data_IF_735405075598
#
_entry.id   IF_735405075598
#
_cell.length_a   1.000
_cell.length_b   1.000
_cell.length_c   1.000
_cell.angle_alpha   90.00
_cell.angle_beta   90.00
_cell.angle_gamma   90.00
#
_symmetry.space_group_name_H-M   'P 1'
#
loop_
_entity.id
_entity.type
_entity.pdbx_description
1 polymer ?
#
# COMPACT_ATOMS: atom_id res chain seq x y z
N UNK A 1 -36.86 1.89 -11.21
CA UNK A 1 -36.13 3.02 -10.80
C UNK A 1 -35.14 2.27 -9.47
N UNK A 2 -34.15 2.28 -9.69
CA UNK A 2 -33.57 2.47 -8.75
C UNK A 2 -32.95 3.47 -7.98
N UNK A 3 -33.54 4.55 -7.12
CA UNK A 3 -33.28 5.62 -6.59
C UNK A 3 -32.22 5.38 -5.64
N UNK A 4 -30.90 5.80 -6.67
CA UNK A 4 -29.47 6.21 -5.49
C UNK A 4 -30.47 6.77 -4.07
N UNK A 5 -30.27 5.65 -3.08
CA UNK A 5 -30.29 6.32 -1.39
C UNK A 5 -28.63 6.97 -1.52
N UNK A 6 -28.58 8.15 -1.12
CA UNK A 6 -26.76 8.32 -0.32
C UNK A 6 -26.93 7.99 0.91
N UNK A 7 -26.45 7.22 1.24
CA UNK A 7 -25.95 7.04 2.61
C UNK A 7 -25.53 7.88 3.27
N UNK A 8 -26.25 8.63 4.78
CA UNK A 8 -26.03 10.03 5.01
C UNK A 8 -25.15 10.09 5.63
N UNK A 9 -24.31 10.60 6.24
CA UNK A 9 -23.16 11.46 6.17
C UNK A 9 -23.32 11.54 8.16
N UNK A 10 -23.82 10.73 8.73
CA UNK A 10 -24.01 11.17 10.06
C UNK A 10 -23.28 10.08 10.80
N UNK A 11 -22.84 10.73 12.38
CA UNK A 11 -21.36 9.97 12.92
C UNK A 11 -20.24 10.21 12.69
N UNK A 12 -19.14 10.17 13.56
CA UNK A 12 -17.84 10.63 13.19
C UNK A 12 -16.87 9.32 13.77
N UNK A 13 -15.86 9.62 13.35
CA UNK A 13 -14.45 8.76 14.29
C UNK A 13 -13.35 10.00 14.64
N UNK A 14 -13.62 10.24 16.32
CA UNK A 14 -13.19 11.01 17.03
C UNK A 14 -11.98 10.95 17.55
N UNK A 15 -10.75 11.52 18.01
CA UNK A 15 -10.01 11.00 19.03
C UNK A 15 -10.27 11.15 20.52
N UNK A 16 -10.12 9.70 20.68
CA UNK A 16 -9.98 9.49 22.06
C UNK A 16 -8.77 9.93 22.94
N UNK A 17 -9.18 9.66 24.34
CA UNK A 17 -8.29 10.26 25.62
C UNK A 17 -7.21 9.39 26.08
N UNK A 18 -7.49 8.08 25.62
CA UNK A 18 -7.08 6.79 26.39
C UNK A 18 -6.16 6.15 25.75
N UNK A 19 -4.99 5.74 25.88
CA UNK A 19 -4.08 5.39 24.68
C UNK A 19 -4.02 4.33 24.39
N UNK A 20 -5.22 3.10 24.81
CA UNK A 20 -5.89 2.10 24.37
C UNK A 20 -7.33 2.44 23.74
N UNK A 21 -7.36 3.45 23.30
CA UNK A 21 -8.88 4.14 22.69
C UNK A 21 -8.22 5.15 21.80
N UNK A 22 -7.04 5.32 21.07
CA UNK A 22 -6.90 6.51 20.50
C UNK A 22 -8.00 7.07 19.53
N UNK A 23 -8.74 6.62 18.88
CA UNK A 23 -10.11 6.86 18.10
C UNK A 23 -11.13 6.34 18.80
N UNK A 24 -12.20 6.66 18.54
CA UNK A 24 -13.59 6.16 18.76
C UNK A 24 -14.89 6.56 17.69
N UNK A 25 -15.51 5.73 17.65
CA UNK A 25 -16.72 5.91 16.49
C UNK A 25 -18.04 6.26 17.46
N UNK A 26 -18.19 7.77 17.00
CA UNK A 26 -19.79 8.65 17.74
C UNK A 26 -21.20 8.32 16.70
N UNK A 27 -21.72 8.06 17.14
CA UNK A 27 -23.20 8.51 16.21
C UNK A 27 -23.83 9.65 16.25
N UNK A 28 -24.44 10.05 15.89
CA UNK A 28 -25.04 11.47 14.95
C UNK A 28 -25.43 12.27 16.51
N UNK A 29 -26.04 12.01 17.69
CA UNK A 29 -25.85 12.61 18.61
C UNK A 29 -24.60 12.87 19.45
N UNK A 30 -23.43 12.09 18.96
CA UNK A 30 -22.55 12.47 19.21
C UNK A 30 -22.27 11.67 20.45
N UNK A 31 -23.07 10.53 20.84
CA UNK A 31 -22.73 8.80 21.97
C UNK A 31 -21.66 8.30 20.97
N UNK A 32 -21.17 7.33 22.20
CA UNK A 32 -20.02 6.45 21.53
C UNK A 32 -20.84 5.07 20.88
N UNK A 33 -20.73 4.66 19.76
CA UNK A 33 -20.65 3.14 19.18
C UNK A 33 -20.56 2.05 19.62
N UNK A 34 -20.47 2.02 21.72
CA UNK A 34 -20.02 0.87 22.52
C UNK A 34 -19.56 -0.56 21.96
N UNK A 35 -20.68 -1.27 20.85
CA UNK A 35 -19.90 -2.52 20.42
C UNK A 35 -18.70 -2.13 19.35
N UNK A 36 -19.09 -1.08 18.60
CA UNK A 36 -17.61 -0.86 18.00
C UNK A 36 -16.55 -0.05 18.69
N UNK A 37 -16.56 0.59 19.17
CA UNK A 37 -15.75 1.25 20.42
C UNK A 37 -14.84 0.28 21.16
N UNK A 38 -15.53 -1.24 21.81
CA UNK A 38 -15.41 -1.76 22.12
C UNK A 38 -14.71 -2.93 21.32
N UNK A 39 -14.66 -3.72 19.93
CA UNK A 39 -13.61 -3.75 19.30
C UNK A 39 -12.71 -3.33 19.27
N UNK A 40 -12.53 -2.18 18.65
CA UNK A 40 -11.51 -1.20 18.37
C UNK A 40 -10.58 -1.54 19.46
N UNK A 41 -10.92 -1.15 21.03
CA UNK A 41 -10.17 -1.14 21.86
C UNK A 41 -8.95 -2.82 22.01
N UNK A 42 -9.97 -3.85 21.81
CA UNK A 42 -9.68 -5.06 21.63
C UNK A 42 -8.74 -4.76 20.60
N UNK A 43 -8.54 -4.45 19.91
CA UNK A 43 -7.47 -4.30 18.41
C UNK A 43 -6.11 -3.32 19.15
N UNK A 44 -6.37 -2.63 20.30
CA UNK A 44 -5.14 -1.78 20.12
C UNK A 44 -4.79 -2.48 21.72
N UNK A 45 -5.35 -3.82 22.49
CA UNK A 45 -4.79 -4.20 23.23
C UNK A 45 -3.96 -5.53 22.58
N UNK A 46 -4.43 -5.90 21.24
CA UNK A 46 -3.45 -6.63 19.91
C UNK A 46 -2.58 -6.10 19.30
N UNK A 47 -2.11 -4.73 19.77
CA UNK A 47 -0.83 -3.99 19.22
C UNK A 47 -0.84 -3.53 18.01
N UNK A 48 -2.38 -3.48 17.78
CA UNK A 48 -2.57 -2.46 16.86
C UNK A 48 -2.38 -1.20 16.86
N UNK A 49 -1.43 -0.35 15.52
CA UNK A 49 -1.04 0.82 15.70
C UNK A 49 -2.41 1.62 15.35
N UNK A 50 -1.99 3.09 16.30
CA UNK A 50 -3.45 4.09 16.19
C UNK A 50 -3.90 4.37 14.73
N UNK A 51 -3.40 4.46 13.83
CA UNK A 51 -3.60 5.06 12.51
C UNK A 51 -4.56 3.63 11.81
N UNK A 52 -3.93 2.61 12.63
CA UNK A 52 -5.35 1.65 11.41
C UNK A 52 -6.05 1.21 12.59
N UNK A 53 -5.90 1.79 13.91
CA UNK A 53 -7.55 1.92 14.81
C UNK A 53 -8.39 2.92 13.98
N UNK A 54 -7.85 4.33 13.40
CA UNK A 54 -8.90 5.01 13.01
C UNK A 54 -9.06 4.82 11.79
N UNK A 55 -8.66 3.85 10.82
CA UNK A 55 -9.03 3.09 9.36
C UNK A 55 -9.61 2.32 9.71
N UNK A 56 -9.94 1.38 10.39
CA UNK A 56 -10.95 0.58 11.25
C UNK A 56 -12.21 1.14 11.30
N UNK A 57 -12.10 1.95 12.32
CA UNK A 57 -13.49 2.99 12.61
C UNK A 57 -13.93 3.60 11.62
N UNK A 58 -13.59 4.10 10.51
CA UNK A 58 -13.93 4.90 9.29
C UNK A 58 -14.74 3.68 8.58
N UNK A 59 -14.26 2.83 8.33
CA UNK A 59 -14.63 1.21 7.61
C UNK A 59 -15.83 0.96 8.68
N UNK A 60 -15.86 0.68 10.20
CA UNK A 60 -17.18 0.26 10.86
C UNK A 60 -18.24 1.60 10.91
N UNK A 61 -17.75 2.64 10.34
CA UNK A 61 -18.91 3.49 11.07
C UNK A 61 -19.50 4.04 9.21
N UNK A 62 -18.54 3.74 8.00
CA UNK A 62 -19.38 3.19 7.07
C UNK A 62 -20.26 1.73 6.71
N UNK A 63 -20.35 1.11 7.77
CA UNK A 63 -21.01 -0.56 7.61
C UNK A 63 -22.68 0.06 9.08
N UNK A 64 -22.05 1.19 9.81
CA UNK A 64 -22.94 1.57 10.98
C UNK A 64 -24.01 2.43 10.16
N UNK A 65 -23.44 3.70 9.39
CA UNK A 65 -24.17 4.16 8.67
C UNK A 65 -25.24 3.49 7.69
N UNK A 66 -25.13 2.42 6.90
CA UNK A 66 -25.59 2.00 6.29
C UNK A 66 -27.02 0.89 6.96
N UNK A 67 -26.57 0.15 8.45
CA UNK A 67 -26.73 -0.04 8.95
C UNK A 67 -28.93 0.72 9.50
N UNK A 68 -27.82 2.00 10.13
CA UNK A 68 -28.96 2.79 10.48
C UNK A 68 -29.83 3.12 9.51
N UNK A 69 -29.35 3.80 8.11
CA UNK A 69 -30.57 3.55 7.12
C UNK A 69 -31.19 2.63 6.37
N UNK A 70 -30.92 1.57 7.15
CA UNK A 70 -31.78 -0.03 6.80
C UNK A 70 -32.57 -0.03 7.82
N UNK A 71 -32.48 0.67 9.06
CA UNK A 71 -33.20 0.10 9.63
C UNK A 71 -32.69 -1.07 10.45
N UNK A 72 -31.64 -1.75 10.38
CA UNK A 72 -31.53 -3.25 11.00
C UNK A 72 -30.31 -2.71 12.02
N UNK A 73 -30.49 -3.62 13.16
CA UNK A 73 -29.61 -3.94 13.89
C UNK A 73 -28.58 -4.48 13.69
N UNK A 74 -27.70 -4.55 14.14
CA UNK A 74 -26.06 -4.63 13.55
C UNK A 74 -26.17 -6.31 14.23
N UNK A 75 -26.65 -6.82 15.37
CA UNK A 75 -26.89 -8.31 15.95
C UNK A 75 -27.55 -9.05 15.03
N UNK A 76 -28.51 -8.97 14.14
CA UNK A 76 -29.40 -9.39 13.42
C UNK A 76 -28.57 -9.19 11.74
N UNK A 77 -27.59 -8.60 11.30
CA UNK A 77 -27.11 -8.17 10.36
C UNK A 77 -27.02 -9.57 9.55
N UNK A 78 -27.32 -9.88 7.75
CA UNK A 78 -26.91 -10.97 7.59
C UNK A 78 -26.37 -10.79 5.89
N UNK A 79 -26.01 -11.15 5.12
CA UNK A 79 -25.33 -11.53 4.00
C UNK A 79 -26.07 -10.61 2.81
N UNK A 80 -27.37 -10.25 3.37
CA UNK A 80 -28.59 -9.18 2.35
C UNK A 80 -27.66 -7.71 2.99
N UNK A 81 -27.28 -7.31 3.99
CA UNK A 81 -26.92 -6.12 4.08
C UNK A 81 -25.33 -5.85 3.56
N UNK A 82 -24.66 -7.06 3.99
CA UNK A 82 -23.66 -7.25 3.29
C UNK A 82 -23.16 -6.93 1.23
N UNK A 83 -24.22 -7.52 0.89
CA UNK A 83 -24.53 -7.09 -0.56
C UNK A 83 -24.97 -6.11 -0.59
N UNK A 84 -26.15 -5.34 -0.14
CA UNK A 84 -26.32 -3.76 0.13
C UNK A 84 -25.15 -2.91 -0.16
N UNK A 85 -24.13 -3.09 1.03
CA UNK A 85 -23.07 -2.45 1.01
C UNK A 85 -21.96 -2.53 -0.47
N UNK A 86 -22.09 -3.71 -0.46
CA UNK A 86 -20.84 -3.92 -1.96
C UNK A 86 -21.40 -3.27 -2.96
N UNK A 87 -22.72 -3.07 -3.30
CA UNK A 87 -23.45 -2.23 -3.94
C UNK A 87 -23.48 -1.02 -4.22
N UNK A 88 -23.86 -0.67 -3.04
CA UNK A 88 -23.69 0.92 -2.66
C UNK A 88 -22.06 1.45 -3.25
N UNK A 89 -21.11 0.91 -2.65
CA UNK A 89 -19.67 0.96 -2.52
C UNK A 89 -19.12 0.99 -4.00
N UNK A 90 -19.81 0.20 -4.36
CA UNK A 90 -18.94 0.26 -6.23
C UNK A 90 -19.89 0.91 -6.95
N UNK A 91 -20.66 2.38 -6.32
CA UNK A 91 -21.41 2.90 -7.08
C UNK A 91 -21.19 4.69 -6.57
N UNK A 92 -21.09 4.16 -4.98
CA UNK A 92 -21.21 5.56 -4.33
C UNK A 92 -19.59 6.63 -4.97
N UNK A 93 -19.65 7.68 -4.88
CA UNK A 93 -18.66 8.44 -4.64
C UNK A 93 -17.90 8.78 -3.33
N UNK A 94 -16.35 8.29 -3.88
CA UNK A 94 -15.58 8.09 -2.15
C UNK A 94 -15.34 9.97 -2.00
N UNK A 95 -16.37 10.13 -0.74
CA UNK A 95 -16.55 12.05 -0.05
C UNK A 95 -15.16 12.23 0.36
N UNK A 96 -14.23 11.27 0.81
CA UNK A 96 -12.87 11.14 1.38
C UNK A 96 -12.12 12.01 0.39
N UNK A 97 -12.40 11.92 -0.86
CA UNK A 97 -11.42 12.32 -1.87
C UNK A 97 -12.25 13.36 -2.59
N UNK A 98 -12.12 14.74 -1.83
CA UNK A 98 -12.58 15.74 -1.71
C UNK A 98 -11.78 16.50 -3.19
N UNK A 99 -11.95 17.00 -3.94
CA UNK A 99 -10.74 17.59 -5.55
C UNK A 99 -10.82 19.12 -5.19
N UNK A 100 -9.56 19.66 -5.65
CA UNK A 100 -9.56 21.21 -5.67
C UNK A 100 -10.08 21.08 -7.42
N UNK A 101 -10.69 22.37 -7.49
CA UNK A 101 -10.24 23.21 -9.05
C UNK A 101 -9.13 22.94 -9.42
N UNK A 102 -9.56 22.44 -11.23
CA UNK A 102 -8.17 22.01 -11.44
C UNK A 102 -7.51 20.83 -11.34
N UNK A 103 -8.24 19.72 -10.40
CA UNK A 103 -7.13 18.36 -10.68
C UNK A 103 -7.63 17.82 -11.65
N UNK A 104 -6.52 17.04 -11.70
CA UNK A 104 -7.29 16.10 -13.42
C UNK A 104 -8.55 15.12 -13.15
N UNK A 105 -8.82 14.80 -14.27
CA UNK A 105 -10.12 13.92 -14.29
C UNK A 105 -9.89 12.29 -13.77
N UNK A 106 -11.19 12.24 -12.83
CA UNK A 106 -10.83 10.81 -12.25
C UNK A 106 -10.35 9.42 -13.16
N UNK A 107 -9.78 8.76 -12.76
CA UNK A 107 -9.54 7.96 -13.42
C UNK A 107 -8.52 8.40 -14.85
N UNK A 108 -8.34 9.38 -15.12
CA UNK A 108 -7.51 9.64 -16.26
C UNK A 108 -5.94 9.46 -16.24
N UNK A 109 -5.46 9.00 -17.37
CA UNK A 109 -3.72 8.88 -17.09
C UNK A 109 -3.08 9.84 -17.29
N UNK A 110 -2.24 9.91 -16.59
CA UNK A 110 -1.12 11.20 -16.55
C UNK A 110 -0.39 10.78 -17.73
N UNK A 111 -0.27 11.94 -18.32
CA UNK A 111 0.45 11.83 -19.99
C UNK A 111 2.25 11.52 -19.47
N UNK A 112 2.85 12.24 -18.64
CA UNK A 112 4.27 12.21 -17.97
C UNK A 112 4.72 10.56 -17.36
N UNK A 113 3.36 10.47 -16.59
CA UNK A 113 4.45 8.98 -15.61
C UNK A 113 3.34 7.67 -16.27
N UNK A 114 2.10 8.06 -16.80
CA UNK A 114 1.30 6.73 -17.61
C UNK A 114 0.58 6.28 -16.43
N UNK A 115 0.87 6.70 -15.16
CA UNK A 115 0.26 6.74 -13.79
C UNK A 115 -1.21 7.09 -13.79
N UNK A 116 -2.53 6.08 -13.37
CA UNK A 116 -3.85 6.73 -13.58
C UNK A 116 -3.88 7.64 -12.20
N UNK A 117 -4.96 8.90 -12.49
CA UNK A 117 -5.39 9.46 -11.04
C UNK A 117 -6.32 8.23 -10.39
N UNK A 118 -6.76 8.68 -9.01
CA UNK A 118 -7.29 7.46 -8.14
C UNK A 118 -8.75 7.70 -9.52
N UNK A 119 -10.00 7.03 -8.99
CA UNK A 119 -11.18 6.94 -9.87
C UNK A 119 -12.12 8.08 -8.60
N UNK A 120 -13.41 8.44 -8.99
CA UNK A 120 -13.79 8.97 -8.23
C UNK A 120 -14.55 8.54 -7.02
N UNK A 121 -15.24 6.95 -7.20
CA UNK A 121 -15.64 6.01 -6.46
C UNK A 121 -14.63 5.40 -5.10
N UNK A 122 -14.84 4.18 -4.86
CA UNK A 122 -14.00 3.30 -3.63
C UNK A 122 -13.43 2.48 -4.93
N UNK A 123 -11.71 1.96 -4.27
CA UNK A 123 -11.20 0.93 -5.26
C UNK A 123 -11.93 -0.14 -5.05
N UNK A 124 -11.60 -1.07 -5.52
CA UNK A 124 -11.69 -2.38 -5.72
C UNK A 124 -10.36 -2.92 -3.81
N UNK A 125 -9.93 -2.87 -3.88
CA UNK A 125 -8.85 -2.85 -2.78
C UNK A 125 -9.49 -2.48 -1.09
N UNK A 126 -9.97 -1.11 -1.25
CA UNK A 126 -10.83 -0.26 -0.01
C UNK A 126 -11.91 -1.04 0.00
N UNK A 127 -12.94 -2.17 -1.19
CA UNK A 127 -13.85 -2.52 -0.53
C UNK A 127 -13.72 -4.07 -0.18
N UNK A 128 -12.46 -4.95 -0.42
CA UNK A 128 -12.34 -5.55 0.13
C UNK A 128 -11.49 -5.25 1.56
N UNK A 129 -10.82 -4.27 1.43
CA UNK A 129 -10.25 -3.85 2.89
C UNK A 129 -11.87 -3.85 4.38
N UNK A 130 -12.70 -2.83 3.75
CA UNK A 130 -13.91 -2.61 4.46
C UNK A 130 -14.47 -3.81 4.79
N UNK A 131 -14.63 -5.10 3.61
CA UNK A 131 -15.14 -6.20 4.13
C UNK A 131 -14.41 -7.24 5.15
N UNK A 132 -13.24 -6.88 5.27
CA UNK A 132 -12.26 -7.65 6.16
C UNK A 132 -12.22 -7.16 7.39
N UNK A 133 -12.50 -5.92 7.38
CA UNK A 133 -12.94 -5.54 8.66
C UNK A 133 -13.74 -5.64 9.50
N UNK A 134 -15.34 -5.24 8.51
CA UNK A 134 -16.16 -6.05 8.75
C UNK A 134 -16.48 -7.29 9.24
N UNK A 135 -15.93 -7.99 8.81
CA UNK A 135 -16.02 -9.52 8.91
C UNK A 135 -15.36 -9.83 10.70
N UNK A 136 -14.11 -9.37 10.35
CA UNK A 136 -13.69 -9.16 11.93
C UNK A 136 -14.00 -8.42 13.37
N UNK A 137 -14.94 -7.41 13.29
CA UNK A 137 -15.82 -7.12 13.70
C UNK A 137 -16.69 -8.01 14.24
N UNK A 138 -17.58 -8.48 13.33
CA UNK A 138 -18.34 -9.60 13.53
C UNK A 138 -18.03 -11.03 14.14
N UNK A 139 -16.42 -11.55 13.73
CA UNK A 139 -15.65 -12.50 14.27
C UNK A 139 -15.57 -12.62 15.80
N UNK A 140 -14.76 -11.04 16.13
CA UNK A 140 -14.83 -10.85 17.32
C UNK A 140 -16.02 -10.84 18.17
N UNK A 141 -17.28 -10.04 18.22
CA UNK A 141 -18.45 -10.43 18.65
C UNK A 141 -18.98 -11.80 18.59
N UNK A 142 -18.85 -12.44 17.85
CA UNK A 142 -19.53 -13.89 17.90
C UNK A 142 -18.79 -14.76 18.79
N UNK A 143 -17.31 -14.34 18.73
CA UNK A 143 -16.27 -15.29 20.01
C UNK A 143 -17.03 -14.91 21.41
N UNK A 144 -17.39 -13.89 21.53
CA UNK A 144 -18.01 -13.24 23.09
C UNK A 144 -19.27 -13.38 23.30
N UNK A 145 -20.04 -14.19 22.44
CA UNK A 145 -21.42 -14.53 21.95
C UNK A 145 -22.47 -13.81 21.78
N UNK A 146 -21.95 -12.54 21.26
CA UNK A 146 -22.82 -11.51 20.62
C UNK A 146 -22.66 -11.49 19.40
N UNK A 147 -23.68 -10.69 18.99
CA UNK A 147 -24.14 -10.59 17.66
C UNK A 147 -25.06 -12.28 16.50
N UNK A 148 -24.75 -11.82 15.38
CA UNK A 148 -25.64 -12.81 14.64
C UNK A 148 -24.99 -14.40 14.58
N UNK A 149 -25.80 -15.20 14.45
CA UNK A 149 -25.56 -16.47 14.65
C UNK A 149 -24.05 -16.86 13.35
N UNK A 150 -24.10 -16.00 12.67
CA UNK A 150 -23.27 -16.19 11.67
C UNK A 150 -22.80 -14.77 10.84
N UNK A 151 -21.46 -15.14 10.60
CA UNK A 151 -20.87 -13.76 9.95
C UNK A 151 -21.31 -13.30 8.49
N UNK A 152 -21.95 -12.27 8.88
CA UNK A 152 -22.63 -11.46 7.69
C UNK A 152 -22.28 -11.31 6.21
N UNK A 153 -20.77 -11.68 6.24
CA UNK A 153 -19.39 -11.19 5.26
C UNK A 153 -19.01 -12.62 5.00
N UNK A 154 -19.88 -12.73 3.53
CA UNK A 154 -19.39 -14.52 3.20
C UNK A 154 -17.91 -14.26 3.43
N UNK A 155 -17.36 -15.88 3.86
CA UNK A 155 -15.88 -16.28 3.85
C UNK A 155 -16.09 -17.08 2.65
N UNK A 156 -14.74 -17.34 2.01
CA UNK A 156 -14.33 -18.70 0.99
C UNK A 156 -14.22 -19.87 1.53
N UNK A 157 -15.05 -20.98 1.11
CA UNK A 157 -14.74 -22.29 1.41
C UNK A 157 -13.13 -22.77 1.74
N UNK A 158 -12.14 -21.92 1.21
CA UNK A 158 -10.92 -22.44 1.58
C UNK A 158 -10.63 -22.08 3.14
N UNK A 159 -11.16 -20.08 3.38
CA UNK A 159 -11.01 -20.23 4.81
C UNK A 159 -11.98 -21.44 6.19
N UNK A 160 -12.58 -21.34 5.37
CA UNK A 160 -13.70 -22.56 6.27
C UNK A 160 -12.59 -23.85 6.14
N UNK A 161 -12.08 -24.50 5.30
CA UNK A 161 -11.28 -25.17 5.25
C UNK A 161 -9.81 -25.41 6.12
N UNK A 162 -9.37 -24.26 6.05
CA UNK A 162 -8.10 -24.13 6.39
C UNK A 162 -8.51 -24.13 8.04
N UNK A 163 -9.62 -23.91 8.66
CA UNK A 163 -10.34 -23.49 9.82
C UNK A 163 -10.12 -25.46 10.32
N UNK A 164 -10.76 -26.40 9.30
CA UNK A 164 -10.39 -27.74 9.66
C UNK A 164 -9.36 -28.52 9.79
N UNK A 165 -9.46 -29.45 10.54
CA UNK A 165 -8.26 -30.07 10.62
C UNK A 165 -7.80 -30.85 8.85
N UNK A 166 -6.36 -30.34 8.74
CA UNK A 166 -6.37 -30.69 7.63
C UNK A 166 -4.64 -31.76 8.07
N UNK A 167 -4.73 -32.79 6.90
CA UNK A 167 -3.59 -33.35 7.19
C UNK A 167 -2.36 -32.35 6.38
N UNK A 168 -0.96 -32.31 6.44
CA UNK A 168 0.37 -31.65 6.36
C UNK A 168 0.74 -32.21 4.81
N UNK A 169 0.21 -33.12 4.20
CA UNK A 169 0.21 -33.95 2.92
C UNK A 169 -0.58 -33.47 2.07
N UNK A 170 -1.80 -33.05 2.44
CA UNK A 170 -2.94 -32.28 1.03
C UNK A 170 -2.30 -30.87 0.47
N UNK A 171 -2.01 -31.40 -0.84
CA UNK A 171 -1.97 -29.82 -1.67
C UNK A 171 -2.75 -29.04 -1.60
N UNK A 172 -2.45 -27.90 -1.33
CA UNK A 172 -3.32 -26.67 -1.01
C UNK A 172 -4.06 -26.41 -2.34
N UNK A 173 -5.19 -26.07 -2.32
CA UNK A 173 -6.13 -26.28 -3.18
C UNK A 173 -5.93 -24.46 -3.34
N UNK A 174 -6.54 -24.61 -4.85
CA UNK A 174 -6.15 -23.30 -5.35
C UNK A 174 -7.35 -22.26 -4.45
N UNK A 175 -7.51 -21.05 -4.26
CA UNK A 175 -8.51 -20.27 -3.01
C UNK A 175 -9.25 -19.55 -4.39
N UNK A 176 -10.69 -19.91 -4.16
CA UNK A 176 -11.76 -19.59 -4.54
C UNK A 176 -11.71 -17.98 -4.24
N UNK A 177 -12.12 -16.90 -4.46
CA UNK A 177 -12.30 -15.63 -4.08
C UNK A 177 -13.31 -16.19 -3.05
N UNK A 178 -13.87 -15.11 -2.04
CA UNK A 178 -15.24 -15.18 -1.44
C UNK A 178 -16.23 -14.34 -1.80
N UNK A 179 -17.59 -14.54 -2.33
CA UNK A 179 -18.42 -13.98 -2.59
C UNK A 179 -18.63 -12.39 -2.02
N UNK A 180 -18.88 -11.59 -2.82
CA UNK A 180 -18.81 -9.94 -2.58
C UNK A 180 -17.57 -9.23 -2.46
N UNK A 181 -16.38 -10.26 -2.85
CA UNK A 181 -15.07 -9.26 -2.74
C UNK A 181 -14.35 -9.04 -4.03
N UNK A 182 -14.45 -8.01 -4.27
CA UNK A 182 -14.01 -7.37 -5.95
C UNK A 182 -13.00 -8.14 -6.25
N UNK A 183 -12.56 -8.26 -7.76
CA UNK A 183 -11.07 -8.56 -8.24
C UNK A 183 -10.13 -7.13 -7.59
N UNK A 184 -9.24 -7.56 -7.51
CA UNK A 184 -7.98 -6.26 -7.37
C UNK A 184 -7.37 -6.60 -8.51
N UNK A 185 -7.71 -5.50 -9.33
CA UNK A 185 -5.86 -5.87 -10.35
C UNK A 185 -4.97 -5.53 -9.71
N UNK A 186 -3.88 -6.40 -9.68
CA UNK A 186 -2.72 -5.94 -9.53
C UNK A 186 -1.99 -5.18 -10.21
N UNK A 187 -1.04 -4.12 -10.24
CA UNK A 187 -1.03 -3.22 -11.65
C UNK A 187 0.72 -3.51 -11.32
N UNK A 188 1.27 -3.42 -12.53
CA UNK A 188 2.74 -3.96 -12.33
C UNK A 188 3.57 -2.85 -11.70
N UNK A 189 4.76 -2.94 -10.87
CA UNK A 189 5.36 -2.23 -9.72
C UNK A 189 5.70 -0.88 -10.57
N UNK A 190 5.94 0.48 -10.17
CA UNK A 190 6.55 1.62 -11.04
C UNK A 190 6.97 2.52 -10.68
N UNK A 191 8.26 2.61 -11.18
CA UNK A 191 9.08 3.07 -11.11
C UNK A 191 9.73 4.28 -11.55
N UNK A 192 10.08 5.96 -10.57
CA UNK A 192 10.20 6.47 -11.62
C UNK A 192 11.25 6.39 -12.25
N UNK A 193 11.38 6.61 -13.48
CA UNK A 193 12.56 6.89 -14.60
C UNK A 193 13.53 7.90 -14.15
N UNK A 194 14.44 7.87 -14.47
CA UNK A 194 15.50 8.67 -13.77
C UNK A 194 15.68 10.24 -14.49
N UNK A 195 15.67 10.54 -15.77
CA UNK A 195 15.43 11.80 -15.74
C UNK A 195 14.36 12.30 -15.52
N UNK A 196 13.18 11.92 -14.90
CA UNK A 196 11.83 12.04 -14.30
C UNK A 196 12.42 12.12 -13.18
N UNK A 197 13.24 11.29 -11.93
CA UNK A 197 13.20 11.94 -11.04
C UNK A 197 14.46 12.84 -10.61
N UNK A 198 15.26 13.00 -11.93
CA UNK A 198 16.59 14.25 -11.70
C UNK A 198 15.55 15.70 -11.80
N UNK A 199 14.59 15.63 -12.65
CA UNK A 199 13.64 17.21 -13.01
C UNK A 199 13.07 17.21 -11.34
N UNK A 200 12.87 15.73 -10.85
CA UNK A 200 11.54 15.93 -9.45
C UNK A 200 12.34 16.20 -8.48
N UNK A 201 14.12 15.58 -8.48
CA UNK A 201 15.07 16.50 -7.50
C UNK A 201 15.16 18.28 -7.78
N UNK A 202 15.34 18.26 -8.95
CA UNK A 202 15.67 19.75 -9.21
C UNK A 202 14.01 21.03 -8.84
N UNK A 203 13.11 20.38 -8.56
CA UNK A 203 12.33 20.86 -7.51
C UNK A 203 12.19 21.31 -6.54
N UNK A 204 13.03 19.75 -5.94
CA UNK A 204 13.62 20.72 -4.02
C UNK A 204 14.29 21.36 -4.04
N UNK A 205 13.17 22.27 -2.95
CA UNK A 205 13.80 23.84 -2.76
C UNK A 205 14.44 24.30 -1.18
N UNK A 206 14.29 23.14 -0.83
CA UNK A 206 15.68 23.38 0.54
C UNK A 206 16.46 22.06 0.90
N UNK A 207 17.77 21.91 1.47
CA UNK A 207 18.75 20.92 1.71
C UNK A 207 17.93 20.10 2.44
N UNK A 208 17.13 20.20 3.04
CA UNK A 208 15.95 19.38 4.07
C UNK A 208 15.33 18.55 2.80
N UNK A 209 14.69 19.03 2.05
CA UNK A 209 14.03 18.33 1.12
C UNK A 209 14.81 17.22 0.32
N UNK A 210 15.36 17.96 -0.48
CA UNK A 210 16.91 17.36 -0.92
C UNK A 210 16.97 16.02 -0.13
N UNK A 211 17.65 16.32 0.91
CA UNK A 211 18.15 15.05 1.98
C UNK A 211 17.03 13.93 2.04
N UNK A 212 15.63 14.57 2.37
CA UNK A 212 14.96 13.67 2.84
C UNK A 212 14.56 12.89 1.30
N UNK A 213 14.37 13.24 -0.10
CA UNK A 213 14.16 12.62 -1.22
C UNK A 213 15.75 12.00 -1.40
N UNK A 214 16.85 12.08 -1.18
CA UNK A 214 18.15 11.39 -1.21
C UNK A 214 17.90 9.74 -0.86
N UNK A 215 17.46 10.11 0.49
CA UNK A 215 17.35 8.70 1.40
C UNK A 215 16.38 8.11 0.61
N UNK A 216 15.18 8.67 0.52
CA UNK A 216 14.03 7.78 0.60
C UNK A 216 14.52 7.06 -0.85
N UNK A 217 14.99 7.33 -1.78
CA UNK A 217 15.41 6.60 -2.92
C UNK A 217 16.70 5.96 -3.07
N UNK A 218 17.44 6.12 -1.85
CA UNK A 218 19.00 5.11 -1.84
C UNK A 218 18.47 4.26 -0.73
N UNK A 219 17.92 4.30 0.71
CA UNK A 219 17.55 3.27 1.49
C UNK A 219 16.39 2.59 1.29
N UNK A 220 14.93 3.23 0.27
CA UNK A 220 13.79 2.30 0.49
C UNK A 220 13.16 2.37 1.39
N UNK A 221 13.58 2.89 2.39
CA UNK A 221 12.97 3.07 3.63
C UNK A 221 11.32 3.58 4.07
N UNK A 222 10.46 3.00 4.54
CA UNK A 222 8.77 3.35 4.61
C UNK A 222 9.15 5.37 5.16
N UNK A 223 8.23 6.02 4.68
CA UNK A 223 7.71 7.42 4.80
C UNK A 223 7.89 7.34 6.87
N UNK A 224 7.32 6.17 7.30
CA UNK A 224 7.43 6.52 9.06
C UNK A 224 8.53 5.86 9.11
N UNK A 225 9.20 5.30 9.01
CA UNK A 225 11.04 5.21 9.44
C UNK A 225 11.67 6.11 9.36
N UNK A 226 11.50 6.77 7.88
CA UNK A 226 12.23 7.80 7.93
C UNK A 226 12.09 9.21 8.52
N UNK A 227 10.74 9.36 8.51
CA UNK A 227 10.30 10.86 9.25
C UNK A 227 10.51 10.66 10.77
N UNK A 228 10.45 9.44 11.21
CA UNK A 228 10.78 9.30 12.77
C UNK A 228 12.38 8.89 12.92
N UNK A 229 13.08 9.27 12.07
CA UNK A 229 14.47 9.41 12.26
C UNK A 229 15.09 10.21 13.42
N UNK A 230 15.93 9.96 14.01
CA UNK A 230 16.42 10.57 15.24
C UNK A 230 17.73 10.86 14.65
N UNK A 231 18.79 11.89 16.16
CA UNK A 231 20.18 11.94 15.27
C UNK A 231 20.94 10.77 15.57
N UNK A 232 20.69 9.83 16.71
CA UNK A 232 21.21 8.49 17.17
C UNK A 232 21.06 7.38 16.28
N UNK A 233 20.25 7.75 15.01
CA UNK A 233 19.52 6.73 14.52
C UNK A 233 20.95 6.82 12.99
N UNK A 234 21.56 7.75 12.83
CA UNK A 234 22.90 8.34 12.24
C UNK A 234 24.23 7.45 12.45
N UNK A 235 24.47 6.51 11.39
CA UNK A 235 25.85 6.11 11.50
C UNK A 235 26.29 6.53 10.24
N UNK A 236 27.18 7.79 10.53
CA UNK A 236 27.50 8.76 9.59
C UNK A 236 28.59 8.27 8.83
N UNK A 237 29.66 7.43 9.30
CA UNK A 237 31.08 6.94 8.61
C UNK A 237 30.61 5.04 8.34
N UNK A 238 29.71 4.69 8.60
CA UNK A 238 29.08 3.31 8.07
C UNK A 238 28.00 4.07 6.98
N UNK A 239 27.81 5.04 6.58
CA UNK A 239 26.85 5.49 5.15
C UNK A 239 25.34 4.76 5.76
N UNK A 240 24.66 4.64 6.70
CA UNK A 240 23.44 3.36 7.17
C UNK A 240 22.81 4.42 8.12
N UNK A 241 21.40 4.32 8.53
CA UNK A 241 20.25 4.65 9.10
C UNK A 241 19.80 3.39 9.93
N UNK A 242 19.14 3.62 10.85
CA UNK A 242 18.96 2.80 11.90
C UNK A 242 17.33 2.67 12.06
N UNK A 243 16.64 2.18 11.34
CA UNK A 243 15.01 2.66 11.84
C UNK A 243 14.01 1.13 12.36
N UNK A 244 12.78 1.21 13.14
CA UNK A 244 12.29 0.62 13.45
C UNK A 244 11.40 0.29 12.28
N UNK A 245 11.45 -1.52 12.28
CA UNK A 245 10.62 -2.20 10.87
C UNK A 245 9.09 -1.99 11.46
N UNK A 246 8.29 -1.72 10.47
CA UNK A 246 6.58 -1.42 10.75
C UNK A 246 6.61 -3.12 10.61
N UNK A 247 6.06 -3.72 12.52
CA UNK A 247 5.77 -5.16 12.78
C UNK A 247 6.12 -6.10 13.16
N UNK A 248 7.87 -6.16 12.95
CA UNK A 248 8.75 -6.47 14.02
C UNK A 248 9.25 -6.10 14.98
N UNK A 249 9.14 -4.67 14.74
CA UNK A 249 9.45 -3.52 15.45
C UNK A 249 11.03 -3.78 16.26
N UNK A 250 11.75 -4.41 14.90
CA UNK A 250 13.03 -4.43 15.41
C UNK A 250 13.60 -3.18 14.67
N UNK A 251 14.89 -2.86 15.22
CA UNK A 251 15.81 -2.16 15.08
C UNK A 251 16.91 -2.51 13.94
N UNK A 252 16.71 -2.20 12.77
CA UNK A 252 17.59 -2.34 11.58
C UNK A 252 18.42 -1.59 10.81
N UNK A 253 19.81 -2.02 10.56
CA UNK A 253 20.82 -0.94 10.05
C UNK A 253 20.08 -1.11 8.49
N UNK A 254 20.12 0.32 8.15
CA UNK A 254 20.00 0.37 6.29
C UNK A 254 20.88 1.13 5.34
N UNK A 255 21.82 0.71 4.98
CA UNK A 255 22.78 1.64 3.77
C UNK A 255 21.53 2.80 2.97
N UNK A 256 22.44 4.04 2.92
CA UNK A 256 21.97 5.22 2.11
C UNK A 256 22.89 5.66 0.71
N UNK A 257 22.78 6.04 0.47
CA UNK A 257 23.71 6.81 -0.55
C UNK A 257 24.55 7.95 -0.32
N UNK A 258 25.64 7.92 -0.02
CA UNK A 258 26.60 8.98 0.32
C UNK A 258 26.49 10.44 0.06
N UNK A 259 25.71 11.15 -1.42
CA UNK A 259 24.92 11.79 -0.82
C UNK A 259 23.48 12.20 -0.50
N UNK A 260 22.86 11.51 0.23
CA UNK A 260 21.69 11.86 1.22
C UNK A 260 22.39 12.32 2.53
N UNK A 261 23.65 11.60 2.70
CA UNK A 261 24.52 11.89 4.01
C UNK A 261 24.91 13.56 3.68
N UNK A 262 25.17 14.12 2.18
CA UNK A 262 25.72 15.30 2.31
C UNK A 262 24.79 16.12 2.21
N UNK A 263 23.55 15.78 1.59
CA UNK A 263 22.72 16.94 1.81
C UNK A 263 22.19 17.02 2.92
N UNK A 264 21.64 15.90 4.06
CA UNK A 264 21.73 16.36 5.62
C UNK A 264 22.50 16.80 6.38
N UNK A 265 24.05 16.74 6.08
CA UNK A 265 24.94 17.52 6.51
C UNK A 265 24.63 19.02 6.12
N UNK A 266 24.33 19.49 5.10
CA UNK A 266 24.04 21.02 4.42
C UNK A 266 22.48 20.97 4.85
N UNK A 267 21.94 20.57 5.33
CA UNK A 267 20.61 20.71 6.42
C UNK A 267 20.85 21.50 7.49
N UNK A 268 21.58 19.95 8.41
CA UNK A 268 21.87 20.31 9.47
C UNK A 268 22.28 21.43 10.07
N UNK A 269 23.67 21.76 9.03
CA UNK A 269 24.44 23.37 8.76
C UNK A 269 23.70 24.55 9.18
N UNK A 270 22.69 24.27 8.54
CA UNK A 270 21.92 25.45 8.41
C UNK A 270 20.18 25.50 9.72
N UNK A 271 19.96 24.51 9.68
CA UNK A 271 19.05 24.66 10.47
C UNK A 271 19.33 24.55 12.30
N UNK A 272 20.40 24.05 12.16
CA UNK A 272 21.18 23.41 13.56
C UNK A 272 20.36 21.96 13.94
N UNK A 273 21.24 21.07 14.53
CA UNK A 273 20.27 19.67 15.62
C UNK A 273 19.24 20.13 15.89
N UNK A 274 18.73 18.86 16.04
CA UNK A 274 17.19 18.98 16.37
C UNK A 274 17.67 18.86 17.99
N UNK A 275 16.72 19.25 18.94
CA UNK A 275 16.52 19.35 20.45
C UNK A 275 16.42 17.75 20.25
N UNK A 276 16.76 17.10 21.77
CA UNK A 276 16.60 16.05 22.04
C UNK A 276 15.80 14.68 22.30
N UNK A 277 15.68 14.07 21.45
CA UNK A 277 14.29 13.25 21.08
C UNK A 277 13.34 13.16 20.47
N UNK A 278 13.70 14.62 19.50
CA UNK A 278 12.82 15.40 18.49
C UNK A 278 13.41 14.34 17.33
N UNK A 279 12.60 13.87 16.30
CA UNK A 279 13.16 13.36 14.87
C UNK A 279 14.01 14.87 13.69
N UNK A 280 15.00 14.15 13.24
CA UNK A 280 15.74 15.18 12.39
C UNK A 280 14.76 15.68 11.29
N UNK A 281 14.31 15.32 10.73
CA UNK A 281 13.25 15.95 9.95
C UNK A 281 12.39 16.93 10.71
N UNK A 282 12.55 18.36 10.09
CA UNK A 282 11.37 19.14 10.92
C UNK A 282 10.74 20.23 9.75
N UNK A 283 10.05 20.88 10.59
CA UNK A 283 8.94 21.93 10.13
C UNK A 283 9.65 23.39 9.35
N UNK A 284 10.00 23.78 8.50
CA UNK A 284 11.06 24.85 8.24
C UNK A 284 10.43 26.30 8.47
N UNK A 285 9.15 25.95 9.16
CA UNK A 285 8.32 27.43 8.88
C UNK A 285 7.87 27.12 10.36
N UNK A 286 7.39 28.42 11.35
CA UNK A 286 6.65 28.59 12.48
C UNK A 286 7.67 27.86 13.45
N UNK A 287 6.89 27.26 14.68
CA UNK A 287 7.09 26.76 15.94
C UNK A 287 7.79 25.42 15.42
N UNK A 288 9.31 24.77 16.05
CA UNK A 288 9.67 23.90 15.81
C UNK A 288 9.11 22.74 15.96
N UNK A 289 8.81 22.13 15.37
CA UNK A 289 8.41 20.61 15.50
C UNK A 289 8.68 19.32 13.98
N UNK A 290 8.35 18.12 14.64
CA UNK A 290 8.51 17.31 13.70
C UNK A 290 7.87 17.33 12.07
N UNK A 291 8.49 16.96 11.09
CA UNK A 291 7.85 16.99 9.52
C UNK A 291 6.86 15.90 9.77
N UNK A 292 5.39 16.09 9.79
CA UNK A 292 4.36 15.26 9.68
C UNK A 292 4.55 14.50 7.90
N UNK A 293 3.78 13.26 7.96
CA UNK A 293 3.92 12.65 6.88
C UNK A 293 2.85 13.79 6.03
N UNK A 294 1.76 14.31 5.83
CA UNK A 294 1.27 15.67 5.66
C UNK A 294 2.00 16.45 4.29
N UNK A 295 2.88 17.25 5.47
CA UNK A 295 3.88 18.33 5.26
C UNK A 295 5.10 17.15 4.03
N UNK A 296 5.60 16.31 4.26
CA UNK A 296 6.14 15.58 3.75
C UNK A 296 5.46 15.29 2.23
N UNK A 297 4.29 15.08 2.18
CA UNK A 297 3.76 14.71 0.82
C UNK A 297 3.32 15.89 0.35
N UNK A 298 3.02 17.19 1.05
CA UNK A 298 2.51 18.25 0.65
C UNK A 298 3.98 19.02 -0.50
N UNK A 299 5.16 18.61 -0.23
CA UNK A 299 6.80 18.77 -0.85
C UNK A 299 6.32 18.43 -2.09
N UNK A 300 5.97 16.94 -2.24
CA UNK A 300 6.15 16.02 -3.23
C UNK A 300 4.74 16.92 -4.24
N UNK A 301 3.89 16.86 -3.88
CA UNK A 301 2.46 17.23 -4.54
C UNK A 301 3.20 18.83 -5.05
N UNK A 302 3.49 19.48 -4.32
CA UNK A 302 3.79 20.78 -5.24
C UNK A 302 4.94 20.62 -5.94
N UNK A 303 5.70 19.87 -6.41
CA UNK A 303 6.96 19.42 -7.36
C UNK A 303 6.20 18.96 -8.26
N UNK A 304 5.37 18.09 -8.14
CA UNK A 304 4.06 17.12 -9.16
C UNK A 304 3.70 18.19 -9.86
N UNK A 305 2.95 19.21 -9.52
CA UNK A 305 2.20 20.08 -10.25
C UNK A 305 2.99 21.53 -11.08
N UNK A 306 4.27 21.27 -10.42
CA UNK A 306 5.19 22.06 -11.47
C UNK A 306 5.68 21.14 -12.96
N UNK A 307 5.30 20.27 -12.50
CA UNK A 307 6.07 19.46 -13.04
C UNK A 307 4.79 18.33 -14.14
N UNK A 308 3.82 18.28 -13.73
CA UNK A 308 2.82 17.55 -14.57
C UNK A 308 2.64 16.33 -13.86
N UNK A 309 3.41 15.83 -13.18
CA UNK A 309 3.06 14.31 -12.73
C UNK A 309 2.51 13.96 -11.70
N UNK A 310 2.85 12.95 -11.01
CA UNK A 310 1.61 12.57 -9.81
C UNK A 310 2.35 11.50 -9.06
N UNK A 311 3.81 11.22 -8.97
CA UNK A 311 4.52 10.82 -7.78
C UNK A 311 3.99 10.51 -6.34
N UNK A 312 4.13 9.37 -5.60
CA UNK A 312 3.66 9.39 -4.33
C UNK A 312 5.10 9.33 -3.80
N UNK A 313 5.20 9.00 -2.08
CA UNK A 313 6.21 8.78 -1.46
C UNK A 313 6.59 7.64 -1.54
N UNK A 314 5.46 6.84 -2.11
CA UNK A 314 5.38 5.50 -2.10
C UNK A 314 5.81 4.75 -3.68
N UNK A 315 6.00 6.04 -4.28
CA UNK A 315 6.57 5.17 -5.60
C UNK A 315 8.10 5.36 -5.83
N UNK A 316 8.65 6.50 -4.79
CA UNK A 316 10.16 6.43 -4.51
C UNK A 316 10.99 5.46 -4.17
N UNK A 317 9.95 4.95 -2.68
CA UNK A 317 10.24 2.99 -2.49
C UNK A 317 10.32 2.06 -3.51
N UNK A 318 9.41 2.36 -4.61
CA UNK A 318 9.01 1.58 -5.87
C UNK A 318 10.49 1.54 -6.25
N UNK A 319 10.91 2.83 -7.15
CA UNK A 319 11.45 3.56 -7.32
C UNK A 319 13.39 2.74 -6.77
N UNK A 320 13.53 2.77 -5.46
CA UNK A 320 14.71 1.85 -5.09
C UNK A 320 14.51 0.30 -5.32
N UNK A 321 13.66 -0.16 -4.78
CA UNK A 321 13.32 -1.77 -5.48
C UNK A 321 13.92 -1.81 -6.52
N UNK A 322 13.16 -1.16 -7.69
CA UNK A 322 13.12 -1.17 -9.36
C UNK A 322 14.41 -1.08 -9.44
N UNK A 323 15.50 -0.09 -9.31
CA UNK A 323 17.18 0.11 -9.18
C UNK A 323 17.63 -1.24 -8.96
N UNK A 324 17.31 -1.53 -7.72
CA UNK A 324 18.07 -2.82 -7.09
C UNK A 324 17.73 -4.07 -7.88
N UNK A 325 16.33 -4.35 -8.30
CA UNK A 325 16.20 -5.59 -9.35
C UNK A 325 16.71 -5.36 -10.69
N UNK A 326 17.41 -4.08 -11.15
CA UNK A 326 17.54 -3.83 -12.39
C UNK A 326 19.32 -4.39 -12.19
N UNK A 327 20.10 -4.26 -10.91
CA UNK A 327 21.41 -4.18 -11.02
C UNK A 327 21.24 -5.94 -10.76
N UNK A 328 22.72 -6.23 -11.76
CA UNK A 328 22.90 -7.57 -11.94
C UNK A 328 23.18 -8.35 -10.78
N UNK A 329 24.17 -7.68 -10.05
CA UNK A 329 25.09 -8.24 -8.64
C UNK A 329 24.50 -7.92 -7.50
N UNK A 330 22.95 -7.43 -7.59
CA UNK A 330 22.07 -7.77 -6.65
C UNK A 330 20.88 -8.65 -6.44
N UNK A 331 21.06 -9.45 -5.67
CA UNK A 331 20.33 -10.92 -5.37
C UNK A 331 18.57 -10.58 -4.61
N UNK A 332 17.43 -11.61 -5.56
CA UNK A 332 15.86 -11.20 -4.99
C UNK A 332 16.50 -11.45 -3.36
N UNK A 333 17.40 -12.09 -2.95
CA UNK A 333 17.03 -12.32 -1.18
C UNK A 333 17.96 -11.04 -0.56
N UNK A 334 18.88 -10.07 -1.08
CA UNK A 334 19.47 -9.04 -1.14
C UNK A 334 18.35 -8.09 -1.07
N UNK A 335 17.68 -7.64 -1.89
CA UNK A 335 16.19 -6.36 -2.19
C UNK A 335 15.20 -6.74 -1.50
N UNK A 336 14.93 -8.22 -0.88
CA UNK A 336 14.27 -8.52 -0.01
C UNK A 336 14.39 -7.92 1.74
N UNK A 337 15.39 -8.15 1.97
CA UNK A 337 15.98 -7.97 3.32
C UNK A 337 16.33 -6.05 3.13
N UNK A 338 16.86 -5.67 2.17
CA UNK A 338 17.17 -4.26 1.93
C UNK A 338 15.72 -3.21 2.33
N UNK A 339 14.68 -4.09 1.76
CA UNK A 339 14.00 -3.61 1.45
C UNK A 339 12.75 -4.28 2.74
N UNK A 340 12.87 -4.81 3.21
CA UNK A 340 12.76 -5.03 4.59
C UNK A 340 10.60 -5.76 3.80
N UNK A 341 11.18 -6.29 3.17
CA UNK A 341 9.52 -7.54 2.80
C UNK A 341 9.22 -8.62 3.57
N UNK A 342 8.47 -8.53 4.45
CA UNK A 342 7.82 -9.39 5.03
C UNK A 342 7.56 -11.03 4.21
N UNK A 343 7.15 -11.12 3.07
CA UNK A 343 7.04 -11.81 1.91
C UNK A 343 7.84 -11.54 0.62
N UNK A 344 8.38 -13.00 0.09
CA UNK A 344 9.34 -13.20 -1.27
C UNK A 344 9.00 -12.35 -2.22
N UNK A 345 7.00 -12.76 -2.29
CA UNK A 345 6.33 -12.74 -3.15
C UNK A 345 5.95 -11.20 -3.39
N UNK A 346 6.41 -10.34 -2.23
CA UNK A 346 6.43 -8.68 -2.94
C UNK A 346 7.74 -8.15 -3.43
N UNK A 347 8.82 -8.78 -3.07
CA UNK A 347 9.80 -8.34 -4.06
C UNK A 347 9.63 -9.22 -5.65
N UNK A 348 9.21 -10.11 -5.52
CA UNK A 348 8.98 -10.81 -6.93
C UNK A 348 8.15 -9.49 -8.01
N UNK A 349 7.52 -8.59 -7.73
CA UNK A 349 7.01 -8.28 -8.10
C UNK A 349 8.21 -6.86 -8.92
N UNK A 350 8.94 -7.10 -8.20
CA UNK A 350 10.27 -6.21 -9.08
C UNK A 350 10.68 -7.11 -10.21
N UNK A 351 10.86 -8.09 -9.83
CA UNK A 351 11.68 -8.94 -11.55
C UNK A 351 10.64 -9.45 -12.65
N UNK A 352 9.75 -9.10 -12.21
CA UNK A 352 8.57 -9.22 -13.84
C UNK A 352 9.72 -8.28 -14.53
N UNK A 353 9.75 -8.73 -15.75
CA UNK A 353 10.53 -7.97 -16.97
C UNK A 353 9.42 -7.08 -17.57
N UNK A 354 10.14 -5.85 -17.50
CA UNK A 354 9.23 -5.08 -18.27
C UNK A 354 8.89 -5.17 -19.79
N UNK A 355 7.67 -4.77 -20.25
CA UNK A 355 7.63 -4.83 -21.85
C UNK A 355 8.47 -4.72 -22.91
N UNK A 356 9.08 -3.84 -22.79
CA UNK A 356 10.19 -2.95 -23.53
C UNK A 356 11.10 -3.90 -23.70
N UNK A 357 11.78 -4.00 -22.46
CA UNK A 357 12.80 -5.07 -22.51
C UNK A 357 13.04 -6.74 -22.43
N UNK A 358 11.38 -7.36 -22.81
CA UNK A 358 11.27 -8.66 -23.08
C UNK A 358 11.17 -8.44 -25.09
N UNK A 359 10.45 -7.16 -25.31
CA UNK A 359 10.08 -7.10 -26.90
C UNK A 359 11.84 -6.54 -27.51
N UNK A 360 12.80 -6.59 -26.81
CA UNK A 360 14.21 -5.84 -27.61
C UNK A 360 14.55 -7.60 -27.58
N UNK A 361 14.66 -8.41 -26.49
CA UNK A 361 15.16 -9.68 -26.29
C UNK A 361 14.39 -10.84 -27.59
N UNK A 362 13.20 -10.95 -27.67
CA UNK A 362 12.33 -10.93 -28.29
C UNK A 362 12.52 -11.21 -29.68
N UNK A 363 13.01 -9.50 -30.20
CA UNK A 363 13.83 -9.34 -31.74
C UNK A 363 14.97 -9.72 -31.55
N UNK A 364 15.11 -9.77 -30.79
CA UNK A 364 16.73 -10.72 -30.75
C UNK A 364 16.55 -11.92 -31.29
N UNK A 365 15.69 -12.95 -30.12
CA UNK A 365 15.38 -14.36 -30.39
C UNK A 365 14.96 -14.88 -31.96
N UNK A 366 14.08 -13.73 -32.41
CA UNK A 366 13.36 -14.04 -33.52
C UNK A 366 14.22 -13.76 -34.75
N UNK A 367 15.40 -12.98 -34.83
CA UNK A 367 17.05 -12.92 -35.42
C UNK A 367 18.02 -13.51 -35.51
N UNK A 368 17.81 -14.40 -34.57
CA UNK A 368 18.57 -16.04 -34.99
C UNK A 368 18.43 -16.61 -35.52
N UNK A 369 19.33 -17.06 -36.12
CA UNK A 369 19.49 -18.16 -37.72
C UNK A 369 18.65 -19.54 -36.49
N UNK A 370 17.80 -20.13 -37.33
CA UNK A 370 16.97 -21.39 -36.97
C UNK A 370 18.30 -22.23 -36.49
N UNK A 371 18.17 -23.23 -35.71
CA UNK A 371 19.21 -24.56 -35.45
C UNK A 371 18.98 -25.67 -36.64
N UNK A 372 19.72 -25.86 -37.72
CA UNK A 372 19.47 -27.16 -38.77
C UNK A 372 18.95 -27.89 -37.54
N UNK A 373 17.50 -28.66 -38.27
CA UNK A 373 16.95 -29.72 -37.02
C UNK A 373 18.19 -30.68 -37.14
N UNK A 374 18.94 -31.43 -36.23
CA UNK A 374 19.75 -32.23 -36.51
C UNK A 374 19.11 -33.58 -35.92
N UNK A 375 19.16 -34.37 -37.07
CA UNK A 375 18.25 -35.42 -37.10
C UNK A 375 19.13 -36.78 -36.97
N UNK A 376 19.13 -37.69 -35.43
CA UNK A 376 19.53 -39.10 -35.19
C UNK A 376 19.99 -39.42 -36.59
N UNK A 377 21.49 -40.21 -36.27
CA UNK A 377 21.91 -40.83 -37.35
C UNK A 377 20.94 -42.06 -38.56
N UNK A 378 20.15 -42.23 -37.81
CA UNK A 378 19.53 -43.42 -38.59
C UNK A 378 18.25 -43.07 -39.27
N UNK A 379 17.72 -41.54 -39.63
CA UNK A 379 16.51 -40.99 -40.42
C UNK A 379 17.68 -40.33 -41.49
N UNK A 380 16.80 -40.86 -42.75
CA UNK A 380 17.18 -40.43 -43.83
C UNK A 380 16.50 -38.87 -43.84
N UNK A 381 17.32 -37.52 -44.41
CA UNK A 381 16.70 -36.30 -44.22
C UNK A 381 15.47 -36.32 -45.65
N UNK A 382 15.93 -36.97 -46.73
CA UNK A 382 14.10 -36.79 -48.09
C UNK A 382 12.87 -37.72 -46.57
N UNK A 383 13.14 -38.59 -46.15
CA UNK A 383 11.94 -39.40 -45.54
C UNK A 383 11.69 -38.15 -44.82
N UNK A 384 12.40 -37.66 -43.70
CA UNK A 384 11.58 -36.69 -42.86
C UNK A 384 11.01 -35.58 -43.20
N UNK A 385 11.70 -35.09 -44.53
CA UNK A 385 10.68 -34.08 -45.35
C UNK A 385 9.76 -34.42 -46.10
N UNK A 386 9.25 -35.52 -46.34
CA UNK A 386 8.20 -35.91 -47.12
C UNK A 386 6.94 -36.09 -45.58
N UNK A 387 7.56 -36.87 -44.83
CA UNK A 387 6.65 -37.24 -43.40
C UNK A 387 6.32 -35.46 -42.95
N UNK A 388 7.11 -34.57 -42.77
CA UNK A 388 6.72 -33.67 -41.39
C UNK A 388 6.81 -32.56 -42.56
N UNK A 389 6.71 -32.43 -43.83
CA UNK A 389 6.79 -31.24 -44.52
C UNK A 389 7.52 -29.96 -44.44
N UNK A 390 8.40 -29.47 -45.29
CA UNK A 390 9.50 -28.93 -45.08
C UNK A 390 9.08 -27.44 -45.43
#
# INVERSE_FOLDING_TARGET
>A
MHGRRDVPQIGAVVAGSAPLMPYMVVDAAGAGVDVVNRYLRDRMLGDVSPLTCRSYGYDLLRWFRLLWLLEADWDKATEAETAVMVGWLRNADNWQRSRRPGSPQPGSVNVRTGKPEPGAGYAPATIAHVLTVVSGFYDFHMHFGDGPLVNPVPQNASRRAALSHRSPLEVPRPHRRARLRPKVIQRGVRSIPDGLFEELFAQMRSDRDRALLAFYVSSGARASELLGLRMDDIDWAGKKIHVISKGSRLREAIPASPDAFVYLACYLDKAGPPPDEMPVWRALRGAERPLTYWAARQVLERANALLGTNWTLHDLRHTTAARLAADPDVTLVEIQTIMRHAHLTTTQLYMTPRLDDLLGKLAEHYTRPRAEPHWPVAYDPEDVKTVFGG
#
